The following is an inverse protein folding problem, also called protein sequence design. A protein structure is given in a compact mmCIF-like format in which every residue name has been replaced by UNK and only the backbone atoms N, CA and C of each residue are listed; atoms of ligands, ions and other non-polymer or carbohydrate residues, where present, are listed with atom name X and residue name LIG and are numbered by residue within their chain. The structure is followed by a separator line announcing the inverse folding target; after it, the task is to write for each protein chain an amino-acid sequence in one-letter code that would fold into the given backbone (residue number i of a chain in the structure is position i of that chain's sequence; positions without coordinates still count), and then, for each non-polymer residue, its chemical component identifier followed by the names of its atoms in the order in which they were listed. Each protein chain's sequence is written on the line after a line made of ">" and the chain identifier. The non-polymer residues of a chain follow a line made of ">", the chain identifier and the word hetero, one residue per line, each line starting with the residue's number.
data_IF_030185889932
#
_entry.id   IF_030185889932
#
_cell.length_a   1.000
_cell.length_b   1.000
_cell.length_c   1.000
_cell.angle_alpha   90.00
_cell.angle_beta   90.00
_cell.angle_gamma   90.00
#
_symmetry.space_group_name_H-M   'P 1'
#
loop_
_entity.id
_entity.type
_entity.pdbx_description
1 polymer ?
#
# COMPACT_ATOMS: atom_id res chain seq x y z
N UNK A 1 -0.76 -8.85 -28.32
CA UNK A 1 0.50 -9.05 -27.41
C UNK A 1 0.20 -8.50 -26.27
N UNK A 2 -0.31 -8.67 -25.30
CA UNK A 2 -0.57 -8.04 -24.18
C UNK A 2 0.94 -7.26 -23.81
N UNK A 3 1.23 -6.30 -23.91
CA UNK A 3 2.72 -5.53 -23.32
C UNK A 3 1.97 -4.56 -22.21
N UNK A 4 3.06 -4.92 -21.09
CA UNK A 4 2.87 -3.47 -20.34
C UNK A 4 2.96 -2.32 -20.89
N UNK A 5 2.30 -1.73 -21.37
CA UNK A 5 2.47 -0.14 -22.26
C UNK A 5 2.81 0.62 -21.24
N UNK A 6 4.54 1.13 -20.57
CA UNK A 6 4.17 1.85 -19.12
C UNK A 6 3.57 3.36 -19.54
N UNK A 7 1.95 3.17 -19.30
CA UNK A 7 0.99 4.43 -19.52
C UNK A 7 -0.49 3.80 -18.43
N UNK A 8 -0.38 5.11 -17.67
CA UNK A 8 -2.11 4.82 -17.19
C UNK A 8 -2.91 5.65 -18.02
N UNK A 9 -4.40 5.20 -17.62
CA UNK A 9 -5.82 5.99 -18.11
C UNK A 9 -6.21 6.30 -16.68
N UNK A 10 -6.67 7.74 -16.73
CA UNK A 10 -7.08 8.03 -15.46
C UNK A 10 -9.20 7.63 -15.93
N UNK A 11 -9.96 8.01 -15.33
CA UNK A 11 -11.47 7.89 -15.31
C UNK A 11 -11.75 8.88 -15.94
N UNK A 12 -12.30 8.75 -16.93
CA UNK A 12 -13.27 10.06 -17.69
C UNK A 12 -14.20 10.64 -16.98
N UNK A 13 -14.04 12.15 -16.93
CA UNK A 13 -15.56 12.75 -16.16
C UNK A 13 -16.54 12.37 -16.29
N UNK A 14 -17.05 11.96 -18.07
CA UNK A 14 -18.03 11.55 -18.44
C UNK A 14 -18.56 10.39 -18.57
N UNK A 15 -17.78 8.95 -17.44
CA UNK A 15 -17.94 7.98 -17.62
C UNK A 15 -19.54 7.48 -17.69
N UNK A 16 -20.11 7.84 -17.08
CA UNK A 16 -21.44 7.63 -16.75
C UNK A 16 -22.32 7.98 -18.07
N UNK A 17 -21.89 8.69 -18.99
CA UNK A 17 -22.24 8.69 -20.54
C UNK A 17 -21.79 7.87 -21.39
N UNK A 18 -21.07 6.93 -21.23
CA UNK A 18 -20.74 5.73 -22.02
C UNK A 18 -19.02 6.41 -22.66
N UNK A 19 -18.56 7.05 -22.08
CA UNK A 19 -17.03 7.73 -22.41
C UNK A 19 -16.33 7.00 -21.47
N UNK A 20 -15.35 6.00 -22.34
CA UNK A 20 -14.38 5.28 -21.12
C UNK A 20 -13.17 5.56 -21.55
N UNK A 21 -12.50 6.41 -22.84
CA UNK A 21 -11.33 6.45 -23.16
C UNK A 21 -10.59 7.98 -22.77
N UNK A 22 -9.57 8.13 -21.82
CA UNK A 22 -8.84 9.16 -21.61
C UNK A 22 -7.77 9.38 -22.33
N UNK A 23 -6.82 10.18 -21.97
CA UNK A 23 -5.33 10.60 -22.32
C UNK A 23 -4.90 9.84 -21.35
N UNK A 24 -4.27 8.59 -22.17
CA UNK A 24 -2.71 8.21 -21.52
C UNK A 24 -1.72 8.79 -21.20
N UNK A 25 -1.59 8.77 -19.76
CA UNK A 25 -0.32 9.52 -19.13
C UNK A 25 0.54 8.51 -18.77
N UNK A 26 1.68 9.22 -18.92
CA UNK A 26 3.44 8.06 -18.96
C UNK A 26 3.29 8.02 -17.55
N UNK A 27 3.65 6.47 -17.77
CA UNK A 27 3.68 6.22 -15.40
C UNK A 27 4.55 6.92 -15.39
N UNK A 28 6.06 7.59 -15.12
CA UNK A 28 6.91 8.41 -14.84
C UNK A 28 6.13 9.58 -14.38
N UNK A 29 5.48 10.26 -15.00
CA UNK A 29 4.93 11.72 -14.95
C UNK A 29 3.74 11.26 -13.83
N UNK A 30 3.48 9.99 -13.15
CA UNK A 30 2.36 9.77 -12.13
C UNK A 30 3.29 9.59 -10.81
N UNK A 31 2.05 10.41 -10.04
CA UNK A 31 2.86 10.41 -8.60
C UNK A 31 2.86 9.21 -8.27
N UNK A 32 3.85 9.15 -7.63
CA UNK A 32 4.20 8.07 -6.73
C UNK A 32 3.36 7.69 -5.53
N UNK A 33 2.50 7.20 -4.90
CA UNK A 33 2.07 6.93 -3.67
C UNK A 33 2.80 5.83 -2.85
N UNK A 34 3.11 6.37 -1.43
CA UNK A 34 3.33 4.76 -0.75
C UNK A 34 2.44 4.22 -0.73
N UNK A 35 2.56 2.60 -0.85
CA UNK A 35 1.61 1.49 -0.82
C UNK A 35 1.96 0.54 0.42
N UNK A 36 0.61 0.22 0.99
CA UNK A 36 1.02 -1.01 2.02
C UNK A 36 0.31 -1.69 1.34
N UNK A 37 0.95 -3.21 1.50
CA UNK A 37 0.21 -4.55 0.65
C UNK A 37 0.17 -5.33 1.69
N UNK A 38 -1.33 -5.92 2.55
CA UNK A 38 -1.48 -7.06 3.28
C UNK A 38 -1.74 -8.56 2.57
N UNK A 39 -0.49 -9.24 3.08
CA UNK A 39 -0.43 -10.73 2.16
C UNK A 39 -0.33 -11.35 3.14
N UNK A 40 -1.57 -12.99 2.67
CA UNK A 40 -2.12 -14.16 3.14
C UNK A 40 -0.73 -15.46 2.69
N UNK A 41 0.03 -15.72 4.02
CA UNK A 41 0.82 -16.41 3.83
C UNK A 41 0.15 -18.02 3.11
N UNK A 42 -0.61 -18.05 2.94
CA UNK A 42 -1.39 -19.42 2.63
C UNK A 42 -2.95 -19.56 1.46
N UNK A 43 -3.11 -18.18 1.13
CA UNK A 43 -3.79 -17.40 0.41
C UNK A 43 -3.66 -18.54 -1.14
N UNK A 44 -4.59 -19.02 -1.62
CA UNK A 44 -4.72 -20.19 -2.56
C UNK A 44 -4.72 -19.57 -3.94
N UNK A 45 -5.55 -18.28 -3.49
CA UNK A 45 -6.84 -17.74 -4.93
C UNK A 45 -5.78 -16.70 -5.18
N UNK A 46 -4.67 -16.05 -4.54
CA UNK A 46 -3.81 -15.06 -4.78
C UNK A 46 -2.34 -15.52 -4.25
N UNK A 47 -1.60 -16.44 -4.40
CA UNK A 47 -0.90 -16.86 -3.55
C UNK A 47 0.39 -16.04 -3.51
N UNK A 48 0.83 -16.57 -2.01
CA UNK A 48 1.72 -15.29 -1.20
C UNK A 48 3.27 -15.25 -2.25
N UNK A 49 3.80 -16.63 -2.67
CA UNK A 49 4.97 -16.80 -3.68
C UNK A 49 4.63 -15.63 -4.82
N UNK A 50 3.59 -15.65 -5.57
CA UNK A 50 3.41 -14.78 -7.02
C UNK A 50 2.96 -13.26 -5.83
N UNK A 51 2.33 -13.39 -4.84
CA UNK A 51 2.69 -12.26 -4.40
C UNK A 51 4.25 -11.40 -4.14
N UNK A 52 4.50 -12.32 -3.42
CA UNK A 52 6.44 -11.38 -3.50
C UNK A 52 6.85 -11.49 -4.52
N UNK A 53 6.91 -11.99 -5.27
CA UNK A 53 7.67 -11.94 -6.47
C UNK A 53 6.76 -10.38 -7.17
N UNK A 54 5.84 -10.31 -7.43
CA UNK A 54 5.26 -9.70 -8.17
C UNK A 54 5.64 -7.45 -7.53
N UNK A 55 5.08 -8.11 -6.12
CA UNK A 55 5.17 -6.58 -5.47
C UNK A 55 6.56 -5.15 -5.66
N UNK A 56 8.11 -6.36 -5.88
CA UNK A 56 9.18 -5.70 -6.33
C UNK A 56 9.40 -4.85 -7.77
N UNK A 57 7.71 -5.10 -8.40
CA UNK A 57 7.77 -4.54 -9.75
C UNK A 57 6.40 -3.31 -9.60
N UNK A 58 5.83 -2.82 -8.64
CA UNK A 58 5.63 -1.77 -8.46
C UNK A 58 6.40 -0.60 -7.99
N UNK A 59 6.44 0.29 -9.20
CA UNK A 59 6.86 1.51 -9.20
C UNK A 59 6.97 2.54 -7.92
N UNK A 60 6.04 2.43 -6.85
CA UNK A 60 6.14 3.07 -5.27
C UNK A 60 6.94 2.83 -4.29
N UNK A 61 6.93 3.20 -3.41
CA UNK A 61 7.46 2.81 -1.95
C UNK A 61 6.34 1.62 -1.71
N UNK A 62 6.72 0.84 -1.19
CA UNK A 62 5.88 -0.61 -0.79
C UNK A 62 6.12 -1.13 0.31
N UNK A 63 5.03 -0.88 1.03
CA UNK A 63 5.79 -1.98 2.61
C UNK A 63 4.71 -2.70 2.71
N UNK A 64 5.19 -4.45 2.70
CA UNK A 64 4.46 -5.70 3.03
C UNK A 64 4.22 -6.21 4.20
N UNK A 65 2.90 -6.57 4.51
CA UNK A 65 2.34 -6.61 5.90
C UNK A 65 1.87 -8.65 5.52
N UNK A 66 2.58 -9.16 6.01
CA UNK A 66 2.28 -10.62 6.02
C UNK A 66 1.46 -10.90 7.08
N UNK A 67 -0.35 -11.41 6.65
CA UNK A 67 -0.84 -12.26 7.41
C UNK A 67 -0.41 -13.71 7.83
N UNK A 68 0.19 -13.92 8.72
CA UNK A 68 0.35 -15.46 8.73
C UNK A 68 -0.35 -16.61 9.05
N UNK A 69 -0.50 -17.59 8.35
CA UNK A 69 -1.40 -19.21 8.43
C UNK A 69 -2.76 -18.63 8.31
N UNK A 70 -3.04 -17.84 7.28
CA UNK A 70 -4.24 -17.59 6.26
C UNK A 70 -4.70 -17.59 4.74
N UNK A 71 -5.92 -17.83 4.80
CA UNK A 71 -6.16 -18.21 3.22
C UNK A 71 -7.22 -16.36 2.57
N UNK A 72 -7.01 -16.86 1.49
CA UNK A 72 -7.95 -15.65 0.81
C UNK A 72 -9.19 -14.80 1.77
N UNK A 73 -9.67 -15.82 2.05
CA UNK A 73 -10.78 -15.41 2.36
C UNK A 73 -11.16 -15.01 3.74
N UNK A 74 -9.82 -14.92 4.76
CA UNK A 74 -9.34 -14.32 5.80
C UNK A 74 -9.47 -12.81 5.26
N UNK A 75 -9.25 -12.34 4.40
CA UNK A 75 -9.81 -10.35 4.38
C UNK A 75 -11.28 -10.19 3.71
N UNK A 76 -12.53 -11.19 3.99
CA UNK A 76 -13.79 -11.25 3.75
C UNK A 76 -13.90 -11.24 5.25
N UNK A 77 -13.75 -11.60 6.21
CA UNK A 77 -14.16 -12.31 7.59
C UNK A 77 -13.54 -11.79 8.58
N UNK A 78 -12.13 -11.32 8.52
CA UNK A 78 -11.68 -10.68 9.43
C UNK A 78 -10.51 -9.71 9.02
N UNK A 79 -11.00 -9.26 8.28
CA UNK A 79 -10.30 -7.67 7.72
C UNK A 79 -10.61 -6.50 8.80
N UNK A 80 -11.46 -6.53 9.69
CA UNK A 80 -11.52 -6.03 10.88
C UNK A 80 -11.05 -6.27 12.06
N UNK A 81 -10.18 -7.19 12.60
CA UNK A 81 -9.66 -7.63 13.54
C UNK A 81 -8.79 -6.35 14.19
N UNK A 82 -9.11 -6.49 15.29
CA UNK A 82 -7.80 -5.18 15.93
C UNK A 82 -6.47 -5.32 15.37
N UNK A 83 -5.80 -6.41 15.08
CA UNK A 83 -4.77 -6.56 14.58
C UNK A 83 -4.58 -5.85 13.27
N UNK A 84 -5.63 -6.32 12.49
CA UNK A 84 -5.78 -6.07 11.05
C UNK A 84 -6.02 -4.15 11.05
N UNK A 85 -7.02 -3.50 11.96
CA UNK A 85 -6.83 -2.33 12.09
C UNK A 85 -5.84 -1.60 12.45
N UNK A 86 -5.18 -1.96 13.72
CA UNK A 86 -3.85 -1.14 13.81
C UNK A 86 -3.02 -1.10 13.21
N UNK A 87 -2.74 -2.12 12.04
CA UNK A 87 -1.47 -2.35 11.37
C UNK A 87 -2.46 -1.55 9.89
N UNK A 88 -3.60 -0.91 9.70
CA UNK A 88 -4.02 -0.41 8.60
C UNK A 88 -3.92 0.90 9.42
N UNK A 89 -4.19 1.28 10.17
CA UNK A 89 -4.02 2.84 11.31
C UNK A 89 -2.30 2.99 11.41
N UNK A 90 -1.21 1.83 11.52
CA UNK A 90 -0.29 2.67 11.09
C UNK A 90 0.19 3.17 10.10
N UNK A 91 -0.34 2.66 9.01
CA UNK A 91 -0.03 2.81 7.52
C UNK A 91 -0.93 3.80 6.93
N UNK A 92 -1.45 4.14 7.68
CA UNK A 92 -2.30 5.58 7.45
C UNK A 92 -1.87 6.52 7.96
N UNK A 93 -1.01 6.50 8.71
CA UNK A 93 -0.12 7.87 9.65
C UNK A 93 0.10 8.45 8.18
N UNK A 94 -0.44 9.93 7.81
CA UNK A 94 0.85 10.92 7.44
C UNK A 94 2.07 10.87 7.96
N UNK A 95 3.32 11.23 7.20
CA UNK A 95 4.31 10.99 8.41
C UNK A 95 4.25 12.90 8.21
N UNK A 96 3.83 12.93 9.56
CA UNK A 96 3.75 14.40 9.69
C UNK A 96 5.21 14.58 9.33
N UNK A 97 5.49 16.04 9.00
CA UNK A 97 6.94 16.80 8.78
C UNK A 97 7.49 16.50 10.57
N UNK A 98 8.69 15.41 10.45
CA UNK A 98 9.25 15.39 11.60
C UNK A 98 9.45 16.03 12.83
N UNK A 99 8.58 16.13 13.34
CA UNK A 99 8.68 16.87 15.04
C UNK A 99 10.00 16.69 15.81
N UNK A 100 10.74 18.42 15.78
CA UNK A 100 11.80 17.73 15.95
C UNK A 100 11.96 17.47 17.79
N UNK A 101 12.54 16.21 17.64
CA UNK A 101 12.21 16.30 19.18
C UNK A 101 12.45 16.99 20.32
N UNK A 102 11.88 17.27 21.07
CA UNK A 102 12.22 18.52 22.20
C UNK A 102 12.04 17.37 23.50
N UNK A 103 12.91 17.64 24.41
CA UNK A 103 13.19 16.54 25.64
C UNK A 103 13.71 15.31 25.75
N UNK A 104 14.72 14.95 26.12
CA UNK A 104 15.13 15.38 27.21
C UNK A 104 16.44 15.33 27.78
N UNK A 105 17.52 16.55 27.88
CA UNK A 105 18.73 16.31 28.59
C UNK A 105 18.57 16.02 29.75
N UNK A 106 18.88 14.50 30.33
CA UNK A 106 19.40 14.39 31.78
C UNK A 106 20.29 15.69 32.36
N UNK A 107 19.92 16.60 32.84
CA UNK A 107 20.97 17.48 33.80
C UNK A 107 21.04 16.37 35.00
N UNK A 108 22.40 16.02 34.52
CA UNK A 108 23.33 14.80 36.18
C UNK A 108 23.15 15.95 37.14
N UNK A 109 21.86 15.80 38.50
CA UNK A 109 22.43 17.09 39.48
C UNK A 109 23.84 16.03 40.03
N UNK A 110 24.77 16.65 40.34
CA UNK A 110 25.92 16.20 41.35
C UNK A 110 24.93 16.45 42.73
N UNK A 111 25.01 15.53 43.67
CA UNK A 111 24.91 16.12 45.33
C UNK A 111 25.25 15.00 45.84
#
# INVERSE_FOLDING_TARGET
>A
MNAVIGRMQEFADQWEEGVYETKLVPLEDTKQVPIALFTATDDEVCPYDIATKEIPRIQSETTRIDVEGVGHEWFGSDANSDWFMQNLLEQLQVPEQATPSMYTQRVLSQS
#
